data_IF_229962537945
#
_entry.id   IF_229962537945
#
_cell.length_a   1.000
_cell.length_b   1.000
_cell.length_c   1.000
_cell.angle_alpha   90.00
_cell.angle_beta   90.00
_cell.angle_gamma   90.00
#
_symmetry.space_group_name_H-M   'P 1'
#
loop_
_entity.id
_entity.type
_entity.pdbx_description
1 polymer ?
#
# COMPACT_ATOMS: atom_id res chain seq x y z
N UNK A 1 -14.18 13.52 0.70
CA UNK A 1 -14.79 14.29 -0.42
C UNK A 1 -15.90 14.94 -0.05
N UNK A 2 -17.02 14.86 1.16
CA UNK A 2 -17.57 15.73 1.40
C UNK A 2 -17.68 17.19 1.63
N UNK A 3 -16.67 17.08 1.59
CA UNK A 3 -15.72 18.38 1.82
C UNK A 3 -15.59 19.45 1.40
N UNK A 4 -15.26 18.89 -0.10
CA UNK A 4 -14.71 19.17 -0.92
C UNK A 4 -16.04 19.76 -2.26
N UNK A 5 -16.73 18.72 -1.91
CA UNK A 5 -18.29 19.62 -2.45
C UNK A 5 -19.22 21.08 -2.21
N UNK A 6 -18.73 20.93 -0.84
CA UNK A 6 -19.45 22.09 -0.10
C UNK A 6 -18.58 23.63 -0.43
N UNK A 7 -17.24 22.87 -0.56
CA UNK A 7 -16.65 24.76 -0.83
C UNK A 7 -16.70 24.81 -1.82
N UNK A 8 -16.94 23.73 -2.59
CA UNK A 8 -16.83 24.13 -4.29
C UNK A 8 -17.08 25.69 -4.93
N UNK A 9 -18.37 26.04 -4.40
CA UNK A 9 -18.96 27.48 -4.90
C UNK A 9 -18.09 28.27 -4.26
N UNK A 10 -18.07 27.94 -2.95
CA UNK A 10 -17.67 29.22 -2.23
C UNK A 10 -16.12 29.76 -2.42
N UNK A 11 -14.74 28.88 -2.61
CA UNK A 11 -13.63 28.37 -3.31
C UNK A 11 -12.95 28.74 -4.70
N UNK A 12 -14.18 28.18 -5.77
CA UNK A 12 -14.23 28.52 -6.84
C UNK A 12 -14.98 28.58 -7.90
N UNK A 13 -16.12 29.29 -7.54
CA UNK A 13 -17.24 29.66 -8.16
C UNK A 13 -18.07 28.18 -9.16
N UNK A 14 -17.77 27.38 -8.54
CA UNK A 14 -18.41 26.12 -9.19
C UNK A 14 -20.26 25.70 -8.48
N UNK A 15 -20.85 25.64 -9.53
CA UNK A 15 -22.33 25.64 -9.04
C UNK A 15 -22.47 24.33 -9.39
N UNK A 16 -22.32 23.31 -7.86
CA UNK A 16 -22.43 21.98 -7.80
C UNK A 16 -23.71 21.93 -6.85
N UNK A 17 -24.42 20.90 -6.53
CA UNK A 17 -24.97 20.09 -5.34
C UNK A 17 -23.91 19.27 -4.38
N UNK A 18 -24.08 20.26 -3.32
CA UNK A 18 -22.97 19.70 -2.01
C UNK A 18 -23.67 18.28 -1.31
N UNK A 19 -25.16 18.03 -1.49
CA UNK A 19 -26.04 16.75 -1.47
C UNK A 19 -25.24 15.77 -2.29
N UNK A 20 -24.94 15.76 -3.87
CA UNK A 20 -25.24 15.04 -4.43
C UNK A 20 -24.61 13.82 -4.48
N UNK A 21 -23.48 13.57 -3.48
CA UNK A 21 -23.12 12.08 -2.54
C UNK A 21 -23.32 11.95 -1.66
N UNK A 22 -24.34 12.41 -1.10
CA UNK A 22 -25.00 11.89 0.58
C UNK A 22 -26.08 11.32 -0.38
N UNK A 23 -27.12 11.91 -1.26
CA UNK A 23 -28.20 11.16 -1.85
C UNK A 23 -27.95 10.08 -2.97
N UNK A 24 -27.14 10.11 -3.70
CA UNK A 24 -26.00 8.94 -4.12
C UNK A 24 -25.72 7.81 -3.19
N UNK A 25 -24.95 8.00 -1.93
CA UNK A 25 -24.79 6.99 -1.05
C UNK A 25 -26.46 6.48 0.05
N UNK A 26 -27.68 7.12 0.32
CA UNK A 26 -28.79 7.02 0.47
C UNK A 26 -29.53 6.38 -0.69
N UNK A 27 -29.40 6.43 -1.79
CA UNK A 27 -30.17 5.29 -2.78
C UNK A 27 -29.36 4.41 -3.02
N UNK A 28 -28.20 4.04 -2.94
CA UNK A 28 -27.27 2.85 -3.02
C UNK A 28 -27.57 2.18 -2.08
N UNK A 29 -27.69 2.32 -0.87
CA UNK A 29 -28.11 1.86 0.26
C UNK A 29 -29.63 1.11 -0.02
N UNK A 30 -30.26 1.93 -0.26
CA UNK A 30 -31.70 1.62 -0.35
C UNK A 30 -31.93 0.22 -1.18
N UNK A 31 -31.22 0.60 -2.36
CA UNK A 31 -31.17 -0.58 -3.32
C UNK A 31 -30.36 -1.82 -2.96
N UNK A 32 -29.80 -1.84 -1.80
CA UNK A 32 -28.78 -3.21 -1.32
C UNK A 32 -27.42 -3.18 -1.62
N UNK A 33 -27.00 -2.24 -2.79
CA UNK A 33 -25.57 -2.11 -2.67
C UNK A 33 -25.03 -2.20 -1.87
N UNK A 34 -24.51 -3.15 -1.62
CA UNK A 34 -23.11 -3.44 -0.35
C UNK A 34 -22.02 -2.63 -1.17
N UNK A 35 -21.62 -1.39 -0.55
CA UNK A 35 -20.41 0.32 -0.77
C UNK A 35 -18.87 -0.53 -0.68
N UNK A 36 -18.88 -1.50 0.67
CA UNK A 36 -18.01 -2.03 1.17
C UNK A 36 -17.40 -3.50 0.62
N UNK A 37 -16.30 -3.59 0.08
CA UNK A 37 -15.85 -5.21 -0.19
C UNK A 37 -16.31 -5.86 0.78
N UNK A 38 -16.58 -7.01 0.80
CA UNK A 38 -16.05 -8.33 1.73
C UNK A 38 -15.08 -8.32 1.62
N UNK A 39 -15.01 -8.25 3.41
CA UNK A 39 -13.53 -8.87 4.20
C UNK A 39 -13.39 -10.30 3.91
N UNK A 40 -11.76 -10.39 3.84
CA UNK A 40 -11.59 -11.69 3.65
C UNK A 40 -10.47 -11.69 5.05
N UNK A 41 -11.01 -13.27 4.93
CA UNK A 41 -9.87 -14.07 6.01
C UNK A 41 -8.87 -14.74 5.31
N UNK A 42 -8.84 -14.98 4.62
CA UNK A 42 -8.26 -15.60 3.75
C UNK A 42 -6.64 -15.11 2.88
N UNK A 43 -5.79 -15.69 2.79
CA UNK A 43 -4.63 -15.65 1.90
C UNK A 43 -5.34 -15.49 0.42
N UNK A 44 -4.88 -14.74 -0.78
CA UNK A 44 -4.55 -14.33 -1.60
C UNK A 44 -4.27 -15.66 -2.61
N UNK A 45 -5.23 -16.24 -3.89
CA UNK A 45 -4.63 -17.47 -4.08
C UNK A 45 -3.51 -16.66 -5.31
N UNK A 46 -2.51 -18.29 -5.90
CA UNK A 46 -1.65 -17.67 -6.97
C UNK A 46 -2.72 -17.38 -8.29
N UNK A 47 -3.47 -17.68 -8.40
CA UNK A 47 -4.34 -16.79 -9.94
C UNK A 47 -4.49 -15.61 -9.28
N UNK A 48 -5.23 -15.49 -7.96
CA UNK A 48 -5.36 -14.05 -7.52
C UNK A 48 -3.73 -12.91 -7.33
N UNK A 49 -2.98 -13.52 -7.18
CA UNK A 49 -1.57 -13.15 -7.41
C UNK A 49 -1.34 -12.56 -8.38
N UNK A 50 -1.23 -13.72 -9.58
CA UNK A 50 -0.84 -13.61 -11.00
C UNK A 50 -1.86 -12.34 -11.40
N UNK A 51 -2.65 -12.28 -11.13
CA UNK A 51 -3.41 -11.36 -12.16
C UNK A 51 -3.27 -9.86 -11.21
N UNK A 52 -2.82 -9.81 -10.18
CA UNK A 52 -2.59 -8.96 -9.64
C UNK A 52 -0.93 -8.23 -9.98
N UNK A 53 -0.16 -9.02 -10.14
CA UNK A 53 1.25 -9.05 -10.54
C UNK A 53 1.50 -8.57 -12.01
N UNK A 54 0.37 -9.61 -12.96
CA UNK A 54 0.79 -8.99 -14.61
C UNK A 54 -0.25 -7.86 -14.59
N UNK A 55 -1.18 -7.46 -14.28
CA UNK A 55 -1.38 -5.47 -14.23
C UNK A 55 -0.46 -4.97 -13.77
N UNK A 56 0.46 -5.09 -12.77
CA UNK A 56 1.71 -3.64 -12.30
C UNK A 56 2.57 -4.05 -13.30
N UNK A 57 2.89 -5.33 -14.22
CA UNK A 57 3.96 -5.67 -15.04
C UNK A 57 3.33 -4.97 -15.87
N UNK A 58 2.12 -4.65 -16.45
CA UNK A 58 1.73 -3.98 -17.87
C UNK A 58 1.61 -2.15 -17.31
N UNK A 59 1.40 -1.94 -15.99
CA UNK A 59 1.47 -0.83 -15.99
C UNK A 59 3.19 -0.38 -16.07
N UNK A 60 4.08 -1.27 -15.54
CA UNK A 60 5.57 -0.75 -15.63
C UNK A 60 5.79 -0.66 -17.23
N UNK A 61 5.05 -1.49 -18.26
CA UNK A 61 5.88 -1.09 -19.69
C UNK A 61 5.21 0.39 -20.05
N UNK A 62 3.92 0.31 -19.57
CA UNK A 62 3.31 1.33 -20.16
C UNK A 62 4.10 2.94 -19.66
N UNK A 63 4.63 2.89 -18.34
CA UNK A 63 5.24 4.03 -17.61
C UNK A 63 5.56 3.64 -16.40
N UNK A 64 7.15 3.51 -17.32
CA UNK A 64 7.98 2.94 -16.61
C UNK A 64 8.38 4.32 -14.96
N UNK A 65 8.24 5.32 -14.63
CA UNK A 65 8.25 6.01 -14.07
C UNK A 65 7.36 5.88 -12.65
N UNK A 66 6.33 4.79 -12.67
CA UNK A 66 5.54 4.90 -11.72
C UNK A 66 6.67 3.47 -10.84
N UNK A 67 6.02 3.59 -9.60
CA UNK A 67 6.42 2.36 -8.15
C UNK A 67 6.75 1.31 -8.93
N UNK A 68 7.66 0.67 -8.64
CA UNK A 68 7.84 -0.94 -9.53
C UNK A 68 6.86 -1.85 -8.30
N UNK A 69 5.66 -1.76 -8.33
CA UNK A 69 4.51 -2.13 -7.37
C UNK A 69 5.39 -3.60 -7.20
N UNK A 70 5.79 -4.83 -8.60
CA UNK A 70 5.59 -5.96 -8.24
C UNK A 70 7.48 -6.86 -7.43
N UNK A 71 8.29 -5.48 -7.35
CA UNK A 71 9.45 -5.83 -6.67
C UNK A 71 8.72 -5.34 -4.91
N UNK A 72 7.98 -4.65 -4.80
CA UNK A 72 7.70 -4.42 -3.70
C UNK A 72 6.20 -5.26 -2.94
N UNK A 73 5.63 -5.79 -4.03
CA UNK A 73 4.92 -7.11 -3.42
C UNK A 73 5.58 -8.28 -3.43
N UNK A 74 6.67 -8.19 -4.05
CA UNK A 74 7.61 -9.92 -3.65
C UNK A 74 8.55 -9.41 -2.19
N UNK A 75 9.18 -8.43 -2.35
CA UNK A 75 9.77 -7.89 -1.12
C UNK A 75 8.57 -8.10 0.01
N UNK A 76 7.15 -7.88 0.15
CA UNK A 76 6.56 -7.69 1.23
C UNK A 76 6.12 -8.87 1.95
N UNK A 77 6.01 -9.73 0.44
CA UNK A 77 5.73 -11.67 0.29
C UNK A 77 6.84 -12.20 1.67
N UNK A 78 8.10 -11.97 1.05
CA UNK A 78 9.26 -12.68 1.27
C UNK A 78 9.76 -11.97 2.68
N UNK A 79 10.04 -10.77 2.96
CA UNK A 79 10.32 -10.03 4.09
C UNK A 79 9.44 -10.30 5.34
N UNK A 80 7.95 -10.84 5.00
CA UNK A 80 6.59 -10.65 6.09
C UNK A 80 6.92 -8.62 6.50
N UNK A 81 7.07 -7.91 6.40
CA UNK A 81 6.73 -6.55 6.51
C UNK A 81 5.87 -5.84 6.23
N UNK A 82 5.40 -5.20 7.09
CA UNK A 82 3.52 -4.41 7.40
C UNK A 82 4.21 -3.08 6.28
N UNK A 83 3.47 -3.24 5.15
CA UNK A 83 3.56 -1.39 4.23
C UNK A 83 4.21 -0.13 4.59
N UNK A 84 3.52 -0.09 6.04
CA UNK A 84 4.34 1.07 6.51
C UNK A 84 5.35 0.82 7.26
N UNK A 85 6.34 -0.26 7.47
CA UNK A 85 7.28 -0.81 7.59
C UNK A 85 8.40 -0.59 6.49
N UNK A 86 7.94 -1.47 5.47
CA UNK A 86 8.58 -1.53 3.74
C UNK A 86 8.77 0.15 3.37
N UNK A 87 8.04 1.25 3.77
CA UNK A 87 7.80 2.78 3.05
C UNK A 87 8.93 3.47 3.96
N UNK A 88 9.37 3.04 5.21
CA UNK A 88 10.03 3.90 5.96
C UNK A 88 11.56 3.60 5.87
N UNK A 89 11.64 2.21 5.28
CA UNK A 89 13.22 1.23 5.16
C UNK A 89 13.93 2.77 4.51
N UNK A 90 15.47 3.13 5.58
CA UNK A 90 16.47 3.50 4.33
C UNK A 90 17.25 2.74 4.14
N UNK A 91 18.20 3.11 2.91
CA UNK A 91 18.97 2.24 2.50
C UNK A 91 20.44 2.31 3.53
N UNK A 92 20.61 3.49 4.64
CA UNK A 92 21.49 3.31 5.66
C UNK A 92 21.15 2.23 6.86
N UNK A 93 19.81 1.62 6.77
CA UNK A 93 19.48 0.74 8.02
C UNK A 93 19.76 -0.86 7.33
N UNK A 94 20.18 -0.80 6.06
CA UNK A 94 20.43 -2.00 5.35
C UNK A 94 21.93 -2.70 5.48
N UNK A 95 22.23 -4.05 6.34
CA UNK A 95 23.17 -4.36 7.02
C UNK A 95 23.22 -5.66 5.61
N UNK A 96 24.33 -5.70 4.84
CA UNK A 96 24.56 -6.54 4.07
C UNK A 96 24.94 -7.60 4.59
N UNK A 97 26.36 -7.22 5.90
CA UNK A 97 27.09 -8.95 6.38
C UNK A 97 26.08 -9.84 7.13
N UNK A 98 24.99 -8.62 8.26
CA UNK A 98 23.70 -9.89 8.41
C UNK A 98 22.81 -10.23 7.57
N UNK A 99 22.37 -9.54 6.19
CA UNK A 99 21.35 -9.93 5.29
C UNK A 99 19.80 -9.13 6.19
N UNK A 100 20.22 -8.05 6.62
CA UNK A 100 19.03 -7.84 7.14
C UNK A 100 18.68 -6.30 7.21
N UNK A 101 17.65 -6.03 7.98
CA UNK A 101 17.40 -4.30 7.53
C UNK A 101 16.97 -3.79 9.18
N UNK A 102 17.18 -3.01 9.52
CA UNK A 102 16.93 -1.95 10.84
C UNK A 102 15.13 -1.43 10.36
N UNK A 103 14.55 -2.03 10.99
CA UNK A 103 12.93 -1.11 11.24
C UNK A 103 12.69 -0.46 12.16
N UNK A 104 12.79 1.26 11.80
CA UNK A 104 12.36 2.19 12.76
C UNK A 104 11.16 1.95 13.50
N UNK A 105 11.03 2.15 14.75
CA UNK A 105 10.00 2.27 15.43
C UNK A 105 8.86 1.58 14.74
N UNK A 106 9.36 0.04 15.44
CA UNK A 106 8.43 -1.17 14.78
C UNK A 106 7.20 -1.21 15.59
N UNK A 107 5.97 -1.62 14.75
CA UNK A 107 4.91 -1.62 15.29
C UNK A 107 4.86 -2.78 16.27
N UNK A 108 4.45 -2.13 17.30
CA UNK A 108 3.94 -2.82 18.78
C UNK A 108 2.94 -2.24 19.74
N UNK A 109 1.87 -3.12 19.75
CA UNK A 109 0.86 -2.57 21.01
C UNK A 109 0.98 -1.35 21.82
N UNK A 110 2.29 -1.49 22.23
CA UNK A 110 2.32 -0.19 23.18
C UNK A 110 3.50 0.45 23.19
N UNK A 111 4.61 0.83 22.86
CA UNK A 111 5.27 1.82 22.70
C UNK A 111 6.16 1.54 21.83
N UNK A 112 5.42 2.11 20.62
CA UNK A 112 6.39 2.20 19.25
C UNK A 112 7.83 3.13 18.86
N UNK A 113 7.53 4.41 19.79
CA UNK A 113 8.63 5.40 19.09
C UNK A 113 9.52 4.61 20.32
N UNK A 114 10.79 4.85 19.28
CA UNK A 114 12.51 4.20 19.74
C UNK A 114 12.55 2.82 19.67
N UNK A 115 11.11 1.66 19.33
CA UNK A 115 11.12 0.62 19.06
C UNK A 115 12.03 -0.01 17.96
N UNK A 116 13.60 0.17 17.81
CA UNK A 116 14.13 -0.09 16.06
C UNK A 116 14.47 -1.70 16.80
N UNK A 117 14.00 -2.27 15.79
CA UNK A 117 14.44 -3.80 15.29
C UNK A 117 14.93 -3.87 14.15
N UNK A 118 16.42 -4.58 14.15
CA UNK A 118 16.88 -5.76 13.04
C UNK A 118 16.20 -6.83 12.71
N UNK A 119 15.52 -6.92 11.66
CA UNK A 119 15.13 -8.29 10.82
C UNK A 119 15.82 -8.31 9.85
N UNK A 120 16.37 -10.36 10.20
CA UNK A 120 16.84 -11.01 8.98
C UNK A 120 15.91 -10.66 7.54
N UNK A 121 16.52 -10.17 6.17
CA UNK A 121 15.93 -10.65 5.24
C UNK A 121 15.96 -11.90 4.61
N UNK A 122 15.13 -12.83 4.25
CA UNK A 122 15.16 -14.43 3.44
C UNK A 122 15.78 -14.02 2.41
N UNK A 123 16.33 -15.14 1.67
CA UNK A 123 17.00 -14.77 0.39
C UNK A 123 16.14 -13.99 -0.98
N UNK A 124 15.33 -14.47 -0.78
CA UNK A 124 14.42 -14.11 -2.08
C UNK A 124 13.82 -12.64 -1.60
N UNK A 125 13.92 -12.01 -0.63
CA UNK A 125 13.53 -10.37 -0.15
C UNK A 125 14.82 -9.65 -0.68
N UNK A 126 16.07 -10.46 0.09
CA UNK A 126 17.34 -10.01 -0.69
C UNK A 126 17.92 -10.03 -2.30
N UNK A 127 17.27 -10.66 -2.57
CA UNK A 127 17.75 -10.25 -3.71
C UNK A 127 16.65 -9.20 -4.73
N UNK A 128 16.12 -8.93 -4.07
CA UNK A 128 14.79 -7.74 -4.81
C UNK A 128 15.75 -6.87 -3.99
N UNK A 129 16.09 -6.10 -3.19
CA UNK A 129 16.94 -5.44 -2.45
C UNK A 129 18.35 -5.22 -3.26
N UNK A 130 19.38 -6.03 -3.81
CA UNK A 130 20.09 -5.78 -4.21
C UNK A 130 20.11 -5.40 -5.72
N UNK A 131 19.42 -6.56 -6.52
CA UNK A 131 18.65 -6.00 -7.43
C UNK A 131 18.39 -4.72 -8.00
N UNK A 132 18.03 -3.95 -6.80
CA UNK A 132 17.42 -2.00 -6.81
C UNK A 132 18.53 -1.21 -6.54
N UNK A 133 19.53 -1.48 -5.78
CA UNK A 133 20.86 -1.10 -5.76
C UNK A 133 21.62 -0.56 -6.89
N UNK A 134 21.59 -1.76 -7.53
CA UNK A 134 22.67 -1.82 -8.66
C UNK A 134 21.50 -0.88 -9.82
#
# INVERSE_FOLDING_TARGET
>A
MGSVLSLARAAWGYEINPLAMTDARLVLKNFGYNMKSRERDRRPTLDELDKVLKHFFEMLQRRPSVIHMPKVMAFAIFSTRRMDEIARILWEDLDEHRQAVKVRDMKNPGQKIGNDVWCYLPDEAWIIVQRHAA
#
